data_IF_725402787221
#
_entry.id   IF_725402787221
#
_cell.length_a   1.000
_cell.length_b   1.000
_cell.length_c   1.000
_cell.angle_alpha   90.00
_cell.angle_beta   90.00
_cell.angle_gamma   90.00
#
_symmetry.space_group_name_H-M   'P 1'
#
loop_
_entity.id
_entity.type
_entity.pdbx_description
1 polymer ?
#
# COMPACT_ATOMS: atom_id res chain seq x y z
N UNK A 1 -25.86 -0.16 17.30
CA UNK A 1 -24.82 0.57 17.30
C UNK A 1 -24.67 1.14 15.94
N UNK A 2 -24.82 1.77 15.32
CA UNK A 2 -25.23 2.31 13.51
C UNK A 2 -23.40 2.33 13.52
N UNK A 3 -23.13 1.70 12.90
CA UNK A 3 -22.45 1.31 11.89
C UNK A 3 -21.74 2.62 10.81
N UNK A 4 -21.39 3.30 11.39
CA UNK A 4 -21.43 5.02 10.35
C UNK A 4 -20.20 4.47 9.15
N UNK A 5 -19.96 4.85 8.49
CA UNK A 5 -18.78 5.15 7.82
C UNK A 5 -18.03 6.25 7.92
N UNK A 6 -16.76 6.77 7.24
CA UNK A 6 -16.18 7.81 7.85
C UNK A 6 -16.61 8.85 6.62
N UNK A 7 -16.98 8.87 5.94
CA UNK A 7 -18.00 9.34 4.85
C UNK A 7 -19.19 9.97 5.45
N UNK A 8 -20.16 8.90 6.60
CA UNK A 8 -21.39 9.24 7.28
C UNK A 8 -21.33 10.72 8.15
N UNK A 9 -19.66 10.05 8.83
CA UNK A 9 -19.30 11.02 10.06
C UNK A 9 -18.78 12.46 9.54
N UNK A 10 -18.54 12.07 8.50
CA UNK A 10 -18.02 13.82 7.51
C UNK A 10 -19.45 14.42 6.85
N UNK A 11 -20.29 13.90 6.80
CA UNK A 11 -21.82 14.63 6.67
C UNK A 11 -22.41 15.21 7.72
N UNK A 12 -22.60 13.75 8.64
CA UNK A 12 -23.05 14.25 10.07
C UNK A 12 -22.22 15.19 11.53
N UNK A 13 -21.10 15.29 10.66
CA UNK A 13 -20.14 16.45 11.64
C UNK A 13 -20.34 17.99 10.63
N UNK A 14 -20.84 18.23 9.58
CA UNK A 14 -20.85 18.99 8.70
C UNK A 14 -19.54 19.56 8.42
N UNK A 15 -18.31 18.86 8.32
CA UNK A 15 -17.32 19.41 8.30
C UNK A 15 -16.60 20.06 9.49
N UNK A 16 -16.95 19.66 10.31
CA UNK A 16 -16.17 20.02 11.37
C UNK A 16 -15.03 19.21 11.93
N UNK A 17 -14.10 19.74 12.28
CA UNK A 17 -12.88 18.83 11.90
C UNK A 17 -11.97 18.65 13.17
N UNK A 18 -12.67 19.00 14.27
CA UNK A 18 -12.86 18.58 15.64
C UNK A 18 -13.63 17.14 15.74
N UNK A 19 -14.52 17.38 15.55
CA UNK A 19 -15.36 16.27 15.86
C UNK A 19 -15.26 14.63 14.53
N UNK A 20 -14.51 15.23 13.45
CA UNK A 20 -14.23 14.20 12.37
C UNK A 20 -12.62 13.68 13.29
N UNK A 21 -11.64 14.23 13.78
CA UNK A 21 -10.54 13.62 14.47
C UNK A 21 -11.15 12.78 15.95
N UNK A 22 -11.98 13.36 16.56
CA UNK A 22 -12.28 12.68 17.73
C UNK A 22 -12.80 11.24 17.04
N UNK A 23 -13.72 11.00 16.03
CA UNK A 23 -14.26 9.99 15.38
C UNK A 23 -13.45 8.54 15.20
N UNK A 24 -12.10 9.28 14.21
CA UNK A 24 -11.06 8.40 13.63
C UNK A 24 -10.20 7.89 15.25
N UNK A 25 -9.84 8.82 15.81
CA UNK A 25 -9.62 8.51 17.43
C UNK A 25 -9.77 7.26 18.02
N UNK A 26 -11.10 7.47 17.80
CA UNK A 26 -12.43 6.74 18.62
C UNK A 26 -12.29 4.99 17.80
N UNK A 27 -12.30 5.35 16.29
CA UNK A 27 -12.32 4.11 15.60
C UNK A 27 -11.15 3.05 15.64
N UNK A 28 -9.73 3.82 15.15
CA UNK A 28 -8.50 3.65 14.94
C UNK A 28 -7.68 3.07 16.57
N UNK A 29 -8.05 4.19 17.44
CA UNK A 29 -8.07 3.89 18.78
C UNK A 29 -6.57 4.54 18.80
N UNK A 30 -6.07 5.32 18.25
CA UNK A 30 -4.78 6.17 18.47
C UNK A 30 -4.83 7.62 18.83
N UNK A 31 -4.23 8.54 18.78
CA UNK A 31 -3.91 10.14 19.04
C UNK A 31 -3.41 10.90 17.97
N UNK A 32 -4.29 11.60 17.02
CA UNK A 32 -4.52 12.33 16.53
C UNK A 32 -4.00 13.99 17.27
N UNK A 33 -3.00 14.80 16.37
CA UNK A 33 -2.41 15.53 16.96
C UNK A 33 -2.72 16.60 16.50
N UNK A 34 -3.11 16.58 15.12
CA UNK A 34 -3.92 17.71 13.79
C UNK A 34 -4.89 17.37 12.93
N UNK A 35 -5.68 18.19 12.43
CA UNK A 35 -6.36 17.99 11.59
C UNK A 35 -6.13 18.99 10.85
N UNK A 36 -6.50 18.82 9.33
CA UNK A 36 -6.75 19.48 8.22
C UNK A 36 -8.02 19.31 6.89
N UNK A 37 -8.93 20.10 6.90
CA UNK A 37 -9.80 20.55 5.69
C UNK A 37 -9.04 21.38 5.05
N UNK A 38 -9.47 20.76 4.04
CA UNK A 38 -9.34 21.52 2.52
C UNK A 38 -10.02 21.53 1.55
N UNK A 39 -11.12 22.30 0.83
CA UNK A 39 -11.98 22.36 -0.52
C UNK A 39 -11.14 21.88 -1.36
N UNK A 40 -11.49 20.80 -1.99
CA UNK A 40 -11.62 20.30 -3.43
C UNK A 40 -10.42 22.20 -4.47
N UNK A 41 -11.11 23.34 -4.48
CA UNK A 41 -9.96 23.98 -4.92
C UNK A 41 -9.30 24.66 -4.59
N UNK A 42 -9.20 24.68 -3.34
CA UNK A 42 -7.74 24.88 -2.73
C UNK A 42 -6.88 23.78 -2.73
N UNK A 43 -7.63 22.68 -2.47
CA UNK A 43 -6.44 21.13 -2.73
C UNK A 43 -5.70 21.54 -4.12
N UNK A 44 -6.76 21.20 -4.96
CA UNK A 44 -5.96 21.78 -6.47
C UNK A 44 -4.86 22.99 -6.71
N UNK A 45 -5.34 23.86 -5.67
CA UNK A 45 -4.41 25.17 -6.06
C UNK A 45 -3.15 25.10 -5.59
N UNK A 46 -3.15 24.48 -4.34
CA UNK A 46 -1.81 24.21 -3.48
C UNK A 46 -1.03 22.91 -3.82
N UNK A 47 -1.62 21.54 -4.84
CA UNK A 47 -0.65 20.88 -5.59
C UNK A 47 -0.55 21.24 -6.63
N UNK A 48 -0.87 22.13 -7.75
CA UNK A 48 -0.30 23.02 -8.92
C UNK A 48 0.60 23.83 -8.29
N UNK A 49 0.87 24.26 -6.92
CA UNK A 49 2.20 25.27 -6.52
C UNK A 49 3.29 24.42 -6.25
N UNK A 50 2.73 22.78 -5.84
CA UNK A 50 3.64 22.21 -5.32
C UNK A 50 4.27 21.73 -6.62
N UNK A 51 4.05 21.75 -7.99
CA UNK A 51 5.02 21.49 -8.77
C UNK A 51 4.62 20.45 -10.07
N UNK A 52 5.27 19.88 -10.50
CA UNK A 52 5.24 18.63 -11.41
C UNK A 52 4.79 17.34 -10.14
N UNK A 53 3.83 16.92 -10.12
CA UNK A 53 3.54 15.88 -9.58
C UNK A 53 4.04 14.31 -10.44
N UNK A 54 5.17 13.95 -10.34
CA UNK A 54 5.75 12.72 -11.07
C UNK A 54 5.11 11.75 -10.72
N UNK A 55 4.37 10.57 -11.17
CA UNK A 55 3.95 9.19 -10.86
C UNK A 55 4.13 8.47 -11.95
N UNK A 56 4.78 7.15 -11.38
CA UNK A 56 4.96 6.04 -12.78
C UNK A 56 3.55 5.02 -12.50
N UNK A 57 3.29 4.71 -14.19
CA UNK A 57 2.31 3.66 -13.84
C UNK A 57 3.00 2.72 -14.89
N UNK A 58 2.41 1.30 -13.91
CA UNK A 58 2.80 0.42 -15.30
C UNK A 58 2.28 0.03 -15.68
N UNK A 59 1.17 0.75 -16.26
CA UNK A 59 -0.05 0.14 -17.51
C UNK A 59 -0.61 1.84 -18.08
N UNK A 60 -1.05 1.64 -18.86
CA UNK A 60 -1.83 2.56 -19.52
C UNK A 60 -3.25 2.94 -18.99
N UNK A 61 -3.80 4.10 -18.67
CA UNK A 61 -4.97 4.30 -17.83
C UNK A 61 -5.67 5.23 -18.77
N UNK A 62 -7.20 5.27 -18.64
CA UNK A 62 -7.99 5.94 -19.10
C UNK A 62 -8.80 6.97 -18.20
N UNK A 63 -10.08 7.53 -17.21
CA UNK A 63 -10.80 7.84 -16.99
C UNK A 63 -11.11 9.07 -17.72
N UNK A 64 -12.18 9.87 -16.50
CA UNK A 64 -13.26 11.14 -17.10
C UNK A 64 -12.81 11.81 -15.23
N UNK A 65 -11.75 13.25 -15.59
CA UNK A 65 -11.74 13.52 -14.52
C UNK A 65 -12.98 14.08 -14.20
N UNK A 66 -12.61 15.06 -12.93
CA UNK A 66 -13.83 15.46 -11.64
C UNK A 66 -14.22 17.02 -12.39
N UNK A 67 -13.74 16.80 -14.07
CA UNK A 67 -14.20 18.66 -14.76
C UNK A 67 -15.18 17.37 -16.07
N UNK A 68 -15.44 16.66 -15.79
CA UNK A 68 -16.20 15.69 -17.44
C UNK A 68 -15.15 15.57 -18.15
N UNK A 69 -13.48 16.01 -18.47
CA UNK A 69 -12.72 15.57 -19.34
C UNK A 69 -11.83 14.60 -19.18
N UNK A 70 -12.01 13.77 -20.74
CA UNK A 70 -11.58 12.48 -20.71
C UNK A 70 -9.67 12.96 -20.82
N UNK A 71 -9.48 12.17 -19.79
CA UNK A 71 -7.98 12.13 -19.88
C UNK A 71 -6.99 10.62 -19.93
N UNK A 72 -6.18 10.60 -20.83
CA UNK A 72 -5.09 9.33 -20.43
C UNK A 72 -3.73 9.67 -20.08
N UNK A 73 -3.48 8.95 -19.52
CA UNK A 73 -2.24 8.91 -18.81
C UNK A 73 -1.83 7.38 -19.60
N UNK A 74 -0.06 7.41 -19.56
CA UNK A 74 0.77 6.25 -20.49
C UNK A 74 1.41 5.41 -19.43
N UNK A 75 1.67 4.54 -19.78
CA UNK A 75 2.70 3.65 -18.84
C UNK A 75 3.44 4.16 -19.01
N UNK A 76 4.82 4.56 -17.96
CA UNK A 76 5.47 4.85 -17.75
C UNK A 76 5.52 6.15 -16.80
N UNK A 77 6.34 7.40 -16.32
CA UNK A 77 6.27 8.46 -16.05
C UNK A 77 5.19 9.43 -16.50
N UNK A 78 4.48 9.90 -15.49
CA UNK A 78 3.03 11.01 -16.16
C UNK A 78 3.28 12.16 -15.26
N UNK A 79 3.19 13.07 -15.65
CA UNK A 79 3.44 14.41 -14.74
C UNK A 79 1.89 14.45 -14.64
N UNK A 80 1.10 14.91 -13.45
CA UNK A 80 0.07 15.26 -12.98
C UNK A 80 -0.24 16.54 -12.37
N UNK A 81 -0.94 17.27 -12.60
CA UNK A 81 -1.88 18.33 -12.31
C UNK A 81 -2.57 18.32 -10.70
N UNK A 82 -2.80 19.58 -10.29
CA UNK A 82 -4.07 19.34 -9.24
C UNK A 82 -5.60 18.48 -9.46
N UNK A 83 -5.72 18.68 -11.00
CA UNK A 83 -6.54 18.09 -11.15
C UNK A 83 -6.92 17.23 -11.06
N UNK A 84 -5.95 16.12 -11.91
CA UNK A 84 -5.33 14.57 -12.23
C UNK A 84 -5.36 13.94 -10.94
N UNK A 85 -4.59 14.68 -9.68
CA UNK A 85 -4.12 14.55 -8.47
C UNK A 85 -5.55 14.09 -7.91
N UNK A 86 -6.23 15.16 -7.50
CA UNK A 86 -7.71 15.30 -6.72
C UNK A 86 -8.00 14.40 -7.54
N UNK A 87 -9.02 13.80 -8.55
CA UNK A 87 -9.52 12.48 -9.53
C UNK A 87 -9.05 11.77 -9.27
N UNK A 88 -7.87 11.18 -9.39
CA UNK A 88 -7.05 9.72 -9.04
C UNK A 88 -7.21 9.01 -7.36
N UNK A 89 -7.12 10.47 -6.32
CA UNK A 89 -7.33 10.29 -5.35
C UNK A 89 -8.94 9.89 -4.34
N UNK A 90 -9.94 10.43 -5.02
CA UNK A 90 -11.44 10.95 -4.63
C UNK A 90 -12.22 10.03 -5.39
N UNK A 91 -11.93 9.69 -6.62
CA UNK A 91 -13.23 9.40 -7.77
C UNK A 91 -13.53 8.10 -7.64
N UNK A 92 -14.55 7.32 -7.19
CA UNK A 92 -14.27 5.97 -6.82
C UNK A 92 -14.48 4.81 -7.95
N UNK A 93 -14.89 5.83 -8.96
CA UNK A 93 -15.24 5.00 -10.24
C UNK A 93 -13.93 4.76 -11.91
N UNK A 94 -13.08 5.75 -11.12
CA UNK A 94 -11.71 5.13 -11.68
C UNK A 94 -11.30 3.72 -11.72
N UNK A 95 -11.22 3.26 -10.30
CA UNK A 95 -10.75 2.03 -9.79
C UNK A 95 -11.49 0.74 -10.06
N UNK A 96 -11.51 -0.40 -10.21
CA UNK A 96 -12.29 -1.41 -10.30
C UNK A 96 -11.82 -2.16 -8.46
N UNK A 97 -10.40 -2.09 -8.20
CA UNK A 97 -9.54 -2.49 -7.38
C UNK A 97 -9.50 -0.88 -5.79
N UNK A 98 -9.85 -1.06 -4.75
CA UNK A 98 -10.22 -0.12 -3.58
C UNK A 98 -8.52 0.34 -3.57
N UNK A 99 -7.81 -1.35 -3.28
CA UNK A 99 -6.44 -1.11 -2.83
C UNK A 99 -5.88 -0.30 -3.89
N UNK A 100 -6.16 -0.51 -4.91
CA UNK A 100 -5.36 0.24 -6.24
C UNK A 100 -5.45 1.86 -5.77
N UNK A 101 -6.74 1.92 -5.53
CA UNK A 101 -6.65 3.65 -5.63
C UNK A 101 -5.88 3.87 -4.57
N UNK A 102 -6.03 3.10 -3.32
CA UNK A 102 -5.19 3.54 -1.97
C UNK A 102 -3.94 3.37 -2.60
N UNK A 103 -3.25 2.57 -2.64
CA UNK A 103 -2.09 2.62 -2.98
C UNK A 103 -1.62 3.15 -4.03
N UNK A 104 -1.90 3.62 -4.96
CA UNK A 104 -1.82 5.47 -6.23
C UNK A 104 -1.57 6.13 -5.30
N UNK A 105 -2.86 6.83 -4.17
CA UNK A 105 -2.98 7.58 -3.48
C UNK A 105 -1.52 7.67 -2.84
N UNK A 106 -1.31 6.79 -2.09
CA UNK A 106 0.44 6.84 -0.94
C UNK A 106 1.10 7.09 -1.92
N UNK A 107 1.35 6.86 -3.31
CA UNK A 107 2.38 6.84 -3.93
C UNK A 107 2.18 8.70 -5.16
N UNK A 108 1.47 9.22 -5.40
CA UNK A 108 0.86 10.22 -5.08
C UNK A 108 1.40 11.21 -3.61
N UNK A 109 0.81 10.80 -2.54
CA UNK A 109 1.46 11.73 -1.26
C UNK A 109 2.98 11.72 -1.00
N UNK A 110 3.79 10.24 -2.04
CA UNK A 110 5.59 10.32 -2.04
C UNK A 110 5.88 11.73 -2.91
N UNK A 111 4.91 11.40 -4.09
CA UNK A 111 5.50 12.36 -5.33
C UNK A 111 5.26 13.68 -4.95
N UNK A 112 3.91 14.40 -3.81
CA UNK A 112 4.10 15.58 -3.90
C UNK A 112 4.85 16.31 -2.89
N UNK A 113 5.77 14.74 -1.58
CA UNK A 113 6.64 15.56 -0.79
C UNK A 113 7.37 15.66 -1.56
N UNK A 114 8.33 15.03 -2.78
CA UNK A 114 8.94 14.85 -2.93
C UNK A 114 9.42 16.41 -3.83
N UNK A 115 8.24 16.82 -5.07
CA UNK A 115 8.01 18.07 -5.32
C UNK A 115 8.26 19.19 -4.70
N UNK A 116 7.92 19.03 -3.08
CA UNK A 116 8.13 19.85 -2.14
C UNK A 116 9.79 20.23 -1.66
N UNK A 117 9.83 18.72 -1.99
CA UNK A 117 11.36 19.03 -1.33
C UNK A 117 12.81 19.67 -2.39
N UNK A 118 12.01 19.45 -3.68
CA UNK A 118 13.04 20.51 -4.24
C UNK A 118 12.93 21.74 -4.51
N UNK A 119 12.19 22.18 -4.06
CA UNK A 119 11.98 23.48 -3.89
C UNK A 119 13.00 24.08 -2.80
N UNK A 120 13.35 25.30 -3.20
CA UNK A 120 14.40 26.57 -1.92
C UNK A 120 13.83 25.99 -0.91
N UNK A 121 14.85 26.91 0.14
CA UNK A 121 14.30 26.53 1.74
C UNK A 121 13.12 28.14 1.55
N UNK A 122 13.11 29.06 0.35
CA UNK A 122 12.38 29.90 0.90
C UNK A 122 11.20 29.71 0.11
N UNK A 123 10.86 28.82 -1.29
CA UNK A 123 9.61 28.42 -1.87
C UNK A 123 8.84 27.93 -0.72
N UNK A 124 9.79 26.76 -0.22
CA UNK A 124 8.84 26.08 0.77
C UNK A 124 8.20 26.47 1.88
N UNK A 125 9.15 27.63 2.52
CA UNK A 125 8.40 28.41 3.52
C UNK A 125 7.06 28.75 3.17
N UNK A 126 7.29 29.56 1.80
CA UNK A 126 6.01 30.43 1.40
C UNK A 126 4.99 29.16 0.76
N UNK A 127 5.08 28.22 0.39
CA UNK A 127 4.32 27.25 0.28
C UNK A 127 3.48 26.82 1.20
N UNK A 128 4.71 26.66 2.97
CA UNK A 128 3.94 26.15 3.69
C UNK A 128 3.24 26.77 4.35
N UNK A 129 3.34 28.54 4.43
CA UNK A 129 2.46 29.85 4.76
C UNK A 129 0.97 29.66 3.94
N UNK A 130 1.14 29.53 3.07
CA UNK A 130 -0.26 29.11 1.48
C UNK A 130 -0.96 28.17 2.30
N UNK A 131 -0.21 27.25 2.11
CA UNK A 131 -1.17 25.75 2.68
C UNK A 131 -1.70 26.07 4.26
N UNK A 132 -0.94 26.99 4.93
CA UNK A 132 -1.92 26.91 6.05
C UNK A 132 -2.65 28.50 6.37
N UNK A 133 -3.01 28.85 5.47
CA UNK A 133 -3.96 29.85 4.85
C UNK A 133 -4.74 29.45 4.11
N UNK A 134 -4.55 28.45 3.65
CA UNK A 134 -5.72 27.65 2.73
C UNK A 134 -6.62 26.77 3.22
N UNK A 135 -5.79 25.81 4.58
CA UNK A 135 -6.59 24.82 4.91
C UNK A 135 -7.38 25.14 6.33
N UNK A 136 -8.49 24.69 6.70
CA UNK A 136 -9.00 24.82 8.20
C UNK A 136 -8.42 23.39 9.01
N UNK A 137 -7.67 23.94 10.00
CA UNK A 137 -6.94 23.18 11.00
C UNK A 137 -6.76 24.02 12.16
N UNK A 138 -6.59 22.89 13.23
CA UNK A 138 -6.47 23.01 14.46
C UNK A 138 -4.41 22.93 15.20
N UNK A 139 -4.36 23.29 13.90
CA UNK A 139 -2.21 23.61 13.41
C UNK A 139 -2.34 25.02 13.07
N UNK A 140 -0.74 25.87 13.37
CA UNK A 140 -0.61 26.74 12.59
C UNK A 140 0.55 26.62 12.22
N UNK A 141 0.69 27.77 11.00
CA UNK A 141 2.14 28.34 10.33
C UNK A 141 3.36 28.13 11.73
N UNK A 142 3.07 28.75 12.69
CA UNK A 142 4.12 28.87 13.46
C UNK A 142 4.59 27.64 14.42
N UNK A 143 3.54 27.15 14.38
CA UNK A 143 4.30 25.26 14.88
C UNK A 143 4.99 24.60 14.04
N UNK A 144 4.95 24.60 12.81
CA UNK A 144 5.68 23.75 11.82
C UNK A 144 6.86 24.50 11.19
N UNK A 145 7.02 26.13 11.04
CA UNK A 145 7.55 26.74 10.87
C UNK A 145 9.67 26.42 11.08
N UNK A 146 9.33 26.17 12.64
CA UNK A 146 11.12 25.57 13.09
C UNK A 146 11.28 24.45 12.35
N UNK A 147 10.22 23.43 12.32
CA UNK A 147 10.75 22.20 11.63
C UNK A 147 10.92 22.09 10.06
N UNK A 148 10.28 23.07 9.29
CA UNK A 148 10.49 23.05 7.59
C UNK A 148 11.52 22.42 7.13
N UNK A 149 13.17 23.26 7.61
CA UNK A 149 13.81 22.90 7.37
C UNK A 149 14.55 21.57 7.35
N UNK A 150 14.04 20.50 8.06
CA UNK A 150 14.29 19.10 8.75
C UNK A 150 13.32 18.22 7.58
N UNK A 151 11.96 18.87 7.67
CA UNK A 151 11.19 17.87 7.12
C UNK A 151 11.48 18.13 5.47
N UNK A 152 11.92 19.28 4.72
CA UNK A 152 12.79 19.07 3.59
C UNK A 152 13.90 18.34 3.34
N UNK A 153 14.59 17.97 4.26
CA UNK A 153 15.85 17.47 4.07
C UNK A 153 15.42 15.95 4.24
N UNK A 154 14.28 15.21 4.26
CA UNK A 154 13.80 13.86 4.27
C UNK A 154 13.88 13.65 2.86
N UNK A 155 14.93 12.53 2.23
CA UNK A 155 15.05 12.08 0.96
C UNK A 155 14.03 11.23 0.50
N UNK A 156 13.50 11.05 -0.84
CA UNK A 156 12.53 10.90 -1.12
C UNK A 156 12.66 9.37 -0.74
N UNK A 157 13.73 8.35 -0.81
CA UNK A 157 13.86 6.92 -0.70
C UNK A 157 13.41 6.95 1.61
N UNK A 158 13.28 8.08 1.76
CA UNK A 158 12.72 7.66 3.17
C UNK A 158 11.25 8.24 3.55
N UNK A 159 10.78 8.62 2.24
CA UNK A 159 9.24 8.91 2.29
C UNK A 159 8.51 7.38 2.15
N UNK A 160 7.48 7.08 2.84
CA UNK A 160 6.50 5.84 2.66
C UNK A 160 5.23 6.11 3.27
N UNK A 161 4.68 5.34 2.57
CA UNK A 161 3.01 5.14 3.12
C UNK A 161 2.94 3.62 3.25
N UNK A 162 1.79 3.51 4.26
CA UNK A 162 1.44 2.41 4.01
C UNK A 162 -0.40 2.18 4.36
N UNK A 163 -0.44 1.30 2.69
CA UNK A 163 -2.39 0.92 2.86
C UNK A 163 -2.44 0.40 4.37
N UNK A 164 -3.62 0.53 4.79
CA UNK A 164 -4.34 -0.54 6.08
C UNK A 164 -5.40 -1.61 5.68
N UNK A 165 -4.59 -2.77 5.68
CA UNK A 165 -6.06 -4.15 5.30
C UNK A 165 -7.31 -3.72 6.12
N UNK A 166 -8.04 -4.40 5.67
CA UNK A 166 -9.22 -4.55 6.01
C UNK A 166 -10.31 -5.40 4.92
N UNK A 167 -11.76 -5.70 5.37
CA UNK A 167 -12.09 -6.27 4.78
C UNK A 167 -13.88 -5.98 4.08
N UNK A 168 -13.83 -5.94 2.42
CA UNK A 168 -15.17 -5.40 1.88
C UNK A 168 -16.33 -6.17 2.04
N UNK A 169 -17.28 -5.51 2.44
CA UNK A 169 -18.64 -6.37 2.68
C UNK A 169 -19.97 -5.14 2.36
N UNK A 170 -20.66 -5.67 1.81
CA UNK A 170 -22.00 -4.84 1.16
C UNK A 170 -21.32 -3.30 0.97
N UNK A 171 -20.53 -3.47 0.48
CA UNK A 171 -20.06 -1.90 -0.39
C UNK A 171 -19.37 -1.09 0.78
N UNK A 172 -18.94 -1.90 2.05
CA UNK A 172 -18.33 -0.84 2.97
C UNK A 172 -16.75 -1.87 3.39
N UNK A 173 -16.00 -0.63 3.07
CA UNK A 173 -14.76 -1.18 3.82
C UNK A 173 -14.97 -1.30 5.39
N UNK A 174 -14.04 -2.47 6.26
CA UNK A 174 -14.27 -2.02 7.19
C UNK A 174 -12.67 -2.26 7.60
N UNK A 175 -11.95 -1.40 8.15
CA UNK A 175 -10.94 -1.65 8.50
C UNK A 175 -10.40 -2.83 9.72
N UNK A 176 -9.49 -3.39 9.62
CA UNK A 176 -8.60 -3.93 10.62
C UNK A 176 -7.78 -3.32 11.48
N UNK A 177 -8.87 -3.05 12.95
CA UNK A 177 -8.48 -2.24 13.55
C UNK A 177 -7.50 -2.47 14.52
N UNK A 178 -6.78 -3.75 14.96
CA UNK A 178 -5.89 -4.54 15.39
C UNK A 178 -4.89 -4.21 15.02
N UNK A 179 -4.66 -4.63 13.29
CA UNK A 179 -3.28 -4.82 11.96
C UNK A 179 -3.25 -3.09 12.28
N UNK A 180 -4.43 -2.12 11.69
CA UNK A 180 -4.23 -0.67 11.73
C UNK A 180 -3.23 -0.17 12.89
N UNK A 181 -3.51 -0.25 14.37
CA UNK A 181 -2.93 -0.06 15.59
C UNK A 181 -1.22 -0.30 15.55
N UNK A 182 -1.08 -1.92 15.76
CA UNK A 182 0.26 -2.08 15.19
C UNK A 182 0.81 -1.74 14.13
N UNK A 183 0.31 -1.28 13.11
CA UNK A 183 0.68 -0.52 12.01
C UNK A 183 1.16 0.81 12.65
N UNK A 184 0.78 1.76 13.07
CA UNK A 184 0.44 2.94 14.18
C UNK A 184 1.90 3.14 14.99
N UNK A 185 1.34 1.90 15.84
CA UNK A 185 2.57 1.89 17.44
C UNK A 185 4.38 1.32 16.36
N UNK A 186 4.09 0.70 15.39
CA UNK A 186 5.29 0.42 14.50
C UNK A 186 5.80 1.88 14.18
N UNK A 187 5.08 2.62 13.57
CA UNK A 187 5.46 3.98 12.42
C UNK A 187 5.77 5.03 13.93
N UNK A 188 5.58 4.61 15.42
CA UNK A 188 5.30 5.99 15.96
C UNK A 188 6.43 5.50 17.33
N UNK A 189 7.16 4.26 17.06
CA UNK A 189 8.09 3.94 18.37
C UNK A 189 9.46 4.49 18.23
N UNK A 190 9.76 4.75 19.56
CA UNK A 190 10.84 6.04 19.62
C UNK A 190 12.45 5.39 18.58
N UNK A 191 12.02 4.70 18.68
CA UNK A 191 13.62 3.96 17.99
C UNK A 191 13.94 4.32 16.77
N UNK A 192 12.87 5.34 16.30
CA UNK A 192 12.87 5.61 14.77
C UNK A 192 13.62 4.76 13.95
N UNK A 193 14.12 3.88 13.63
CA UNK A 193 13.99 2.95 12.92
C UNK A 193 12.69 2.78 11.94
N UNK A 194 12.23 3.66 10.97
CA UNK A 194 11.35 3.28 10.26
C UNK A 194 11.29 2.05 9.24
N UNK A 195 12.95 1.56 8.88
CA UNK A 195 13.38 0.78 8.20
C UNK A 195 12.59 -0.75 8.95
N UNK A 196 12.58 -0.63 10.27
CA UNK A 196 11.42 -2.02 10.69
C UNK A 196 10.44 -1.83 10.88
N UNK A 197 9.62 -0.58 11.10
CA UNK A 197 8.34 -0.60 10.43
C UNK A 197 8.23 -0.91 8.67
N UNK A 198 9.12 -0.56 8.00
CA UNK A 198 9.03 -1.03 6.64
C UNK A 198 9.57 -1.95 6.01
N UNK A 199 10.55 -2.87 7.07
CA UNK A 199 11.44 -3.97 6.90
C UNK A 199 10.43 -5.24 7.77
N UNK A 200 9.13 -4.73 8.55
CA UNK A 200 8.16 -5.86 8.31
C UNK A 200 7.19 -6.19 6.88
N UNK A 201 7.75 -5.03 5.72
CA UNK A 201 7.66 -5.47 4.37
C UNK A 201 8.87 -6.10 3.96
N UNK A 202 10.12 -5.81 4.81
CA UNK A 202 11.49 -6.73 4.13
C UNK A 202 12.25 -6.61 6.03
N UNK A 203 12.05 -8.07 5.90
CA UNK A 203 13.47 -8.76 7.31
C UNK A 203 14.48 -8.04 7.49
N UNK A 204 14.49 -8.60 8.58
CA UNK A 204 16.20 -9.19 9.04
C UNK A 204 15.96 -9.90 10.71
N UNK A 205 16.77 -10.55 10.96
CA UNK A 205 16.42 -11.49 12.10
C UNK A 205 16.91 -11.25 13.74
N UNK A 206 16.28 -11.18 14.40
CA UNK A 206 16.66 -10.89 15.53
C UNK A 206 15.70 -12.43 16.28
N UNK A 207 16.39 -13.44 16.35
CA UNK A 207 15.84 -14.44 16.96
C UNK A 207 14.85 -14.38 18.43
N UNK A 208 13.65 -14.47 18.05
CA UNK A 208 12.76 -15.36 19.00
C UNK A 208 10.94 -14.88 18.59
N UNK A 209 10.50 -16.27 18.12
CA UNK A 209 9.28 -16.89 17.77
C UNK A 209 8.58 -15.82 16.95
N UNK A 210 8.49 -16.28 15.85
CA UNK A 210 8.35 -16.49 14.39
C UNK A 210 6.51 -16.73 14.67
N UNK A 211 6.27 -15.61 14.32
CA UNK A 211 4.84 -15.14 13.39
C UNK A 211 4.63 -14.91 11.80
N UNK A 212 5.16 -16.15 11.39
CA UNK A 212 4.52 -16.15 9.94
C UNK A 212 4.04 -15.35 9.37
N UNK A 213 3.38 -14.48 8.74
CA UNK A 213 2.17 -14.46 8.03
C UNK A 213 2.24 -15.65 6.96
N UNK A 214 0.31 -16.14 7.48
CA UNK A 214 -0.03 -17.00 6.69
C UNK A 214 -0.39 -16.64 5.55
N UNK A 215 0.18 -17.47 4.66
CA UNK A 215 -0.34 -17.22 2.70
C UNK A 215 -1.26 -17.87 2.04
N UNK A 216 -2.33 -18.49 3.75
CA UNK A 216 -3.33 -19.30 2.98
C UNK A 216 -4.59 -18.27 2.32
N UNK A 217 -4.41 -17.00 2.63
CA UNK A 217 -5.53 -16.35 1.67
C UNK A 217 -4.65 -15.80 0.51
N UNK A 218 -3.21 -15.90 0.10
CA UNK A 218 -2.70 -15.35 -1.30
C UNK A 218 -3.15 -16.41 -2.12
N UNK A 219 -2.98 -16.29 -3.32
CA UNK A 219 -3.37 -17.22 -4.54
C UNK A 219 -1.79 -17.88 -5.10
N UNK A 220 -2.16 -18.76 -5.14
CA UNK A 220 -1.10 -19.65 -5.22
C UNK A 220 -1.04 -20.53 -6.25
N UNK A 221 0.04 -20.16 -7.18
CA UNK A 221 0.64 -21.63 -8.66
C UNK A 221 1.09 -22.53 -8.09
N UNK A 222 0.99 -23.73 -8.69
CA UNK A 222 2.06 -25.06 -8.94
C UNK A 222 2.33 -25.57 -9.81
N UNK A 223 3.14 -25.63 -10.01
CA UNK A 223 4.26 -26.04 -11.32
C UNK A 223 4.95 -27.41 -10.68
N UNK A 224 4.53 -28.26 -11.72
CA UNK A 224 5.31 -29.61 -11.82
C UNK A 224 6.62 -29.59 -12.98
N UNK A 225 7.75 -29.73 -12.19
CA UNK A 225 9.12 -29.75 -12.93
C UNK A 225 9.31 -31.16 -13.48
N UNK A 226 9.02 -31.74 -12.68
CA UNK A 226 9.34 -33.77 -12.43
C UNK A 226 8.93 -34.25 -13.62
N UNK A 227 9.40 -35.49 -14.21
CA UNK A 227 8.84 -36.86 -14.90
C UNK A 227 7.20 -37.41 -14.36
N UNK A 228 7.01 -36.87 -12.72
CA UNK A 228 5.92 -37.89 -11.84
C UNK A 228 4.54 -37.23 -12.25
N UNK A 229 3.80 -38.20 -12.72
CA UNK A 229 2.68 -37.20 -13.43
C UNK A 229 1.72 -37.32 -12.01
N UNK A 230 0.79 -35.79 -12.06
CA UNK A 230 -0.16 -35.24 -11.01
C UNK A 230 0.68 -34.95 -10.29
N UNK A 231 1.63 -34.89 -9.99
CA UNK A 231 2.79 -34.38 -8.43
C UNK A 231 2.49 -32.88 -8.16
N UNK A 232 2.09 -32.44 -9.24
CA UNK A 232 1.57 -30.94 -8.46
C UNK A 232 -0.03 -31.09 -8.15
N UNK A 233 -1.16 -31.62 -8.62
CA UNK A 233 -2.14 -31.89 -8.41
C UNK A 233 -2.09 -32.81 -6.68
N UNK A 234 -1.31 -33.40 -6.29
CA UNK A 234 -1.27 -33.46 -5.05
C UNK A 234 -0.54 -32.57 -4.26
N UNK A 235 0.26 -31.99 -4.49
CA UNK A 235 0.72 -30.75 -3.49
C UNK A 235 -0.63 -29.49 -3.35
N UNK A 236 -1.31 -29.77 -4.85
CA UNK A 236 -2.60 -29.06 -4.45
C UNK A 236 -3.48 -29.17 -3.53
N UNK A 237 -3.82 -30.80 -3.80
CA UNK A 237 -4.43 -31.39 -2.93
C UNK A 237 -4.22 -31.05 -1.21
N UNK A 238 -3.15 -31.17 -0.67
CA UNK A 238 -1.99 -30.99 0.61
C UNK A 238 -2.22 -29.46 0.97
N UNK A 239 -2.10 -29.03 0.16
CA UNK A 239 -2.09 -27.34 0.49
C UNK A 239 -3.40 -26.93 0.48
N UNK A 240 -3.97 -27.25 0.10
CA UNK A 240 -5.55 -27.07 -0.23
C UNK A 240 -6.17 -27.86 1.33
N UNK A 241 -5.80 -28.53 1.59
CA UNK A 241 -6.18 -29.20 3.19
C UNK A 241 -5.98 -28.82 4.37
N UNK A 242 -4.49 -27.87 3.92
CA UNK A 242 -4.04 -27.23 5.20
C UNK A 242 -4.46 -25.60 5.27
N UNK A 243 -5.23 -25.47 4.44
CA UNK A 243 -6.13 -24.00 4.09
C UNK A 243 -5.40 -23.21 3.63
N UNK A 244 -4.31 -23.18 2.60
CA UNK A 244 -4.16 -22.37 1.32
C UNK A 244 -4.93 -22.18 -0.20
N UNK A 245 -4.78 -20.98 -0.72
CA UNK A 245 -5.75 -21.05 -1.80
C UNK A 245 -4.85 -21.29 -3.05
N UNK A 246 -5.15 -22.47 -3.54
CA UNK A 246 -4.59 -22.62 -4.78
C UNK A 246 -5.31 -22.61 -5.94
N UNK A 247 -4.46 -21.74 -6.91
CA UNK A 247 -5.70 -21.12 -7.98
C UNK A 247 -5.43 -22.14 -9.27
N UNK A 248 -4.59 -22.13 -9.37
CA UNK A 248 -3.82 -23.21 -10.56
C UNK A 248 -2.65 -24.39 -10.58
N UNK A 249 -2.65 -24.79 -11.39
CA UNK A 249 -1.57 -26.65 -11.37
C UNK A 249 -1.37 -26.41 -13.05
N UNK A 250 0.04 -26.21 -13.19
CA UNK A 250 0.80 -26.23 -14.96
C UNK A 250 1.72 -27.29 -14.39
N UNK A 251 2.17 -27.45 -15.75
CA UNK A 251 3.27 -28.53 -16.22
C UNK A 251 4.56 -26.77 -16.32
N UNK A 252 5.75 -26.89 -15.39
CA UNK A 252 6.76 -26.65 -15.80
C UNK A 252 7.91 -26.86 -17.15
N UNK A 253 7.99 -26.48 -17.81
CA UNK A 253 8.72 -26.50 -19.25
C UNK A 253 10.39 -25.87 -19.65
N UNK A 254 10.89 -25.27 -18.41
CA UNK A 254 11.91 -24.83 -18.48
C UNK A 254 13.22 -25.69 -17.83
N UNK A 255 12.83 -27.12 -17.60
CA UNK A 255 13.93 -28.09 -17.05
C UNK A 255 13.42 -28.23 -15.51
N UNK A 256 13.93 -29.91 -15.01
CA UNK A 256 13.65 -30.49 -13.88
C UNK A 256 14.82 -30.24 -12.81
N UNK A 257 13.78 -29.57 -11.83
CA UNK A 257 14.44 -29.19 -10.75
C UNK A 257 14.48 -30.48 -9.67
N UNK A 258 15.71 -30.10 -9.36
CA UNK A 258 16.02 -31.41 -8.22
C UNK A 258 15.67 -30.51 -6.42
N UNK A 259 15.81 -29.36 -6.31
CA UNK A 259 14.44 -28.51 -5.25
C UNK A 259 13.55 -27.90 -5.32
N UNK A 260 12.92 -27.47 -4.54
CA UNK A 260 11.91 -26.96 -5.33
C UNK A 260 11.79 -25.38 -5.30
N UNK A 261 11.04 -24.55 -5.98
CA UNK A 261 11.17 -23.17 -6.03
C UNK A 261 10.52 -22.29 -5.72
N UNK A 262 10.07 -21.69 -4.71
CA UNK A 262 9.25 -20.48 -3.94
C UNK A 262 9.80 -19.81 -4.84
N UNK A 263 8.59 -18.82 -5.43
CA UNK A 263 9.10 -17.52 -6.23
C UNK A 263 7.84 -16.92 -5.80
N UNK A 264 7.96 -15.21 -5.21
CA UNK A 264 6.87 -14.97 -4.31
C UNK A 264 7.03 -13.35 -5.10
N UNK A 265 6.18 -13.06 -5.30
CA UNK A 265 6.42 -11.26 -5.72
C UNK A 265 6.39 -10.67 -5.24
N UNK A 266 6.53 -10.92 -3.53
CA UNK A 266 7.03 -10.31 -2.09
C UNK A 266 7.71 -10.96 -1.20
N UNK A 267 8.63 -10.96 -0.55
CA UNK A 267 9.73 -11.23 0.77
C UNK A 267 8.86 -11.89 1.91
N UNK A 268 7.60 -11.09 2.11
CA UNK A 268 6.65 -11.41 3.18
C UNK A 268 5.89 -13.14 2.77
N UNK A 269 5.82 -13.04 1.65
CA UNK A 269 4.81 -14.31 1.46
C UNK A 269 5.76 -15.56 1.22
N UNK A 270 4.77 -16.47 1.02
CA UNK A 270 5.48 -18.03 1.14
C UNK A 270 6.54 -18.50 2.37
N UNK A 271 6.67 -17.70 3.22
CA UNK A 271 7.85 -18.11 4.57
C UNK A 271 7.23 -19.18 4.59
N UNK A 272 5.70 -19.60 4.87
CA UNK A 272 4.97 -20.52 5.80
C UNK A 272 5.12 -21.74 4.78
N UNK A 273 5.29 -21.50 4.00
CA UNK A 273 5.44 -22.83 2.75
C UNK A 273 6.40 -23.09 2.86
N UNK A 274 7.69 -22.52 3.19
CA UNK A 274 9.07 -23.66 3.17
C UNK A 274 9.10 -24.41 3.72
N UNK A 275 8.33 -24.70 5.06
CA UNK A 275 8.27 -26.04 5.78
C UNK A 275 7.93 -27.34 5.17
N UNK A 276 6.95 -26.75 4.30
CA UNK A 276 6.60 -28.11 3.14
C UNK A 276 7.53 -29.01 2.31
N UNK A 277 8.77 -28.20 2.17
CA UNK A 277 9.59 -28.70 1.14
C UNK A 277 10.91 -29.08 1.67
N UNK A 278 11.48 -29.71 0.75
CA UNK A 278 13.19 -30.05 1.06
C UNK A 278 14.00 -29.08 0.93
N UNK A 279 14.71 -28.55 1.53
CA UNK A 279 15.58 -27.19 1.35
C UNK A 279 15.08 -26.59 -0.06
N UNK A 280 13.98 -25.72 0.27
CA UNK A 280 13.40 -25.00 -1.28
C UNK A 280 14.39 -23.76 -1.51
N UNK A 281 14.64 -23.64 -2.99
CA UNK A 281 14.65 -22.31 -3.15
C UNK A 281 13.66 -21.45 -3.24
N UNK A 282 14.25 -20.15 -2.83
CA UNK A 282 12.91 -18.98 -2.51
C UNK A 282 13.29 -17.56 -3.04
N UNK A 283 12.99 -17.40 -3.81
CA UNK A 283 13.40 -16.10 -4.79
C UNK A 283 11.97 -15.00 -4.60
N UNK A 284 12.48 -13.44 -4.90
CA UNK A 284 11.39 -12.98 -5.02
C UNK A 284 11.50 -12.50 -6.54
N UNK A 285 10.33 -12.64 -7.37
CA UNK A 285 10.51 -12.47 -8.71
C UNK A 285 8.68 -12.22 -9.31
N UNK A 286 8.92 -12.01 -10.51
CA UNK A 286 7.23 -11.91 -11.53
C UNK A 286 6.50 -13.09 -11.09
N UNK A 287 5.51 -13.53 -10.86
CA UNK A 287 4.43 -14.51 -11.32
C UNK A 287 3.66 -14.33 -12.19
N UNK A 288 3.80 -15.30 -13.10
CA UNK A 288 2.93 -15.07 -14.55
C UNK A 288 1.52 -15.29 -14.21
N UNK A 289 0.77 -15.21 -13.68
CA UNK A 289 -0.59 -16.61 -13.73
C UNK A 289 -1.49 -15.67 -13.08
N UNK A 290 -1.37 -14.43 -12.45
CA UNK A 290 -2.16 -13.62 -11.38
C UNK A 290 -2.47 -13.96 -10.25
N UNK A 291 -1.53 -15.39 -9.87
CA UNK A 291 -0.89 -15.82 -8.74
C UNK A 291 0.00 -14.80 -7.98
N UNK A 292 0.57 -14.77 -6.76
CA UNK A 292 1.38 -14.00 -5.91
C UNK A 292 2.35 -14.85 -5.78
N UNK A 293 2.13 -15.91 -5.46
CA UNK A 293 3.02 -16.81 -5.68
C UNK A 293 3.49 -18.13 -6.28
N UNK A 294 4.38 -18.32 -7.13
CA UNK A 294 4.52 -19.80 -8.11
C UNK A 294 5.40 -21.10 -7.38
N UNK A 295 4.94 -21.84 -6.82
CA UNK A 295 5.44 -22.76 -6.08
C UNK A 295 6.13 -24.14 -7.76
N UNK A 296 7.43 -24.08 -8.14
CA UNK A 296 8.26 -25.00 -8.85
C UNK A 296 7.90 -26.16 -7.91
N UNK A 297 7.93 -27.42 -8.41
CA UNK A 297 7.99 -28.90 -7.52
C UNK A 297 9.44 -29.86 -7.96
N UNK A 298 10.17 -29.44 -7.29
CA UNK A 298 11.52 -29.96 -7.73
C UNK A 298 11.08 -31.65 -7.44
N UNK A 299 12.42 -32.85 -7.95
CA UNK A 299 12.20 -34.05 -7.75
C UNK A 299 12.38 -35.06 -6.04
N UNK A 300 12.84 -33.83 -5.02
CA UNK A 300 13.39 -34.13 -4.32
C UNK A 300 11.76 -34.17 -3.13
N UNK A 301 10.56 -33.25 -3.43
CA UNK A 301 9.39 -32.96 -2.95
C UNK A 301 8.10 -34.21 -3.35
N UNK A 302 8.49 -35.25 -3.82
CA UNK A 302 7.65 -36.36 -3.98
C UNK A 302 6.83 -36.79 -3.04
N UNK A 303 5.54 -36.71 -3.07
CA UNK A 303 4.75 -37.36 -2.18
C UNK A 303 3.40 -38.20 -2.58
#
# INVERSE_FOLDING_TARGET
VSKATVADVIKATKEDGALMKKQVENTLGITINSYELLSRKKFVTLINKAGDIKVEFDQAMSYTDSTDKYVTLNEGENSLNGTAVYSLMSETDIFEDKNQQAELTGEICVAVAAALNDKSLSEYKEYAQEYFDAVDSDGSYENVESYLKRIRQIKDKNLNFKVLDGTESNGKFKLDTDEAKRVFDEMLSEDGDLSSALSSSTTEAKKTTESSLSSKNISIEIQNSTSISGLAGRWKDKLSSDGYTVGSVKTYREGSLTHTKIIVEDKSLGQDLKSYFKNPEYTVGTVSSGARICIIVGTEDEI
#
